data_IF_809483832922
#
_entry.id   IF_809483832922
#
_cell.length_a   1.000
_cell.length_b   1.000
_cell.length_c   1.000
_cell.angle_alpha   90.00
_cell.angle_beta   90.00
_cell.angle_gamma   90.00
#
_symmetry.space_group_name_H-M   'P 1'
#
loop_
_entity.id
_entity.type
_entity.pdbx_description
1 polymer ?
#
# COMPACT_ATOMS: atom_id res chain seq x y z
N UNK A 1 10.21 -18.96 -10.84
CA UNK A 1 8.97 -18.16 -10.59
C UNK A 1 8.25 -18.69 -10.14
N UNK A 2 7.73 -18.59 -9.16
CA UNK A 2 7.11 -19.12 -8.26
C UNK A 2 5.56 -18.45 -8.68
N UNK A 3 4.19 -19.47 -9.32
CA UNK A 3 3.04 -19.22 -9.58
C UNK A 3 2.08 -19.05 -8.74
N UNK A 4 2.46 -18.36 -7.56
CA UNK A 4 1.24 -18.79 -5.97
C UNK A 4 0.80 -16.91 -5.94
N UNK A 5 -0.67 -17.85 -6.18
CA UNK A 5 -1.90 -16.62 -6.34
C UNK A 5 -1.50 -16.27 -4.24
N UNK A 6 -1.17 -14.69 -4.36
CA UNK A 6 -1.40 -14.32 -2.69
C UNK A 6 -2.77 -14.03 -2.90
N UNK A 7 -3.54 -15.00 -1.30
CA UNK A 7 -4.38 -14.92 -0.39
C UNK A 7 -4.97 -14.15 0.27
N UNK A 8 -3.98 -13.97 1.23
CA UNK A 8 -4.05 -13.26 2.44
C UNK A 8 -2.98 -11.93 2.72
N UNK A 9 -3.33 -10.97 3.45
CA UNK A 9 -2.16 -10.19 3.90
C UNK A 9 -2.77 -10.30 5.35
N UNK A 10 -1.41 -10.45 5.85
CA UNK A 10 -1.72 -10.24 7.96
C UNK A 10 -0.50 -8.72 7.87
N UNK A 11 -1.33 -7.82 8.63
CA UNK A 11 -0.36 -6.97 9.28
C UNK A 11 -0.60 -6.75 10.70
N UNK A 12 0.56 -6.65 11.67
CA UNK A 12 1.06 -7.12 12.68
C UNK A 12 1.62 -5.56 12.98
N UNK A 13 0.57 -4.09 14.05
CA UNK A 13 1.19 -3.10 13.92
C UNK A 13 2.14 -2.89 15.43
N UNK A 14 3.26 -2.23 15.28
CA UNK A 14 3.52 -2.38 16.18
C UNK A 14 4.15 -0.65 17.01
N UNK A 15 2.99 0.22 16.84
CA UNK A 15 3.03 1.44 17.17
C UNK A 15 2.72 1.34 18.78
N UNK A 16 3.11 1.75 20.04
CA UNK A 16 2.83 1.86 21.00
C UNK A 16 2.54 3.41 21.11
N UNK A 17 0.91 3.66 22.08
CA UNK A 17 0.70 5.00 22.44
C UNK A 17 0.06 5.60 20.82
N UNK A 18 -0.25 4.91 20.09
CA UNK A 18 -0.19 5.15 18.55
C UNK A 18 -2.03 6.23 18.79
N UNK A 19 -2.02 7.31 18.64
CA UNK A 19 -2.86 8.26 18.60
C UNK A 19 -4.01 8.17 17.68
N UNK A 20 -5.52 8.61 17.18
CA UNK A 20 -5.94 8.90 16.08
C UNK A 20 -5.89 9.99 15.06
N UNK A 21 -5.63 10.93 16.05
CA UNK A 21 -5.04 12.36 15.38
C UNK A 21 -3.51 12.07 14.80
N UNK A 22 -2.84 11.06 14.89
CA UNK A 22 -1.34 10.50 14.10
C UNK A 22 -1.97 9.77 12.64
N UNK A 23 -3.38 9.22 12.43
CA UNK A 23 -3.25 9.59 10.89
C UNK A 23 -2.95 7.64 11.20
N UNK A 24 -2.35 7.56 9.25
CA UNK A 24 -2.22 6.74 9.38
C UNK A 24 -2.93 5.48 9.19
N UNK A 25 -4.11 5.00 9.79
CA UNK A 25 -5.07 4.10 9.50
C UNK A 25 -4.84 3.22 8.47
N UNK A 26 -4.98 1.81 8.38
CA UNK A 26 -5.49 0.76 7.39
C UNK A 26 -6.93 1.01 6.90
N UNK A 27 -7.22 1.56 5.44
CA UNK A 27 -8.19 1.68 4.85
C UNK A 27 -8.60 0.38 3.94
N UNK A 28 -9.69 -0.12 3.73
CA UNK A 28 -10.38 -0.52 3.49
C UNK A 28 -11.66 0.09 2.28
N UNK A 29 -11.44 0.03 0.78
CA UNK A 29 -12.60 0.23 0.02
C UNK A 29 -13.03 -1.02 -0.54
N UNK A 30 -14.19 -0.26 -1.09
CA UNK A 30 -15.13 -1.14 -2.23
C UNK A 30 -14.69 -0.49 -3.72
N UNK A 31 -14.60 -1.63 -4.18
CA UNK A 31 -13.98 -1.76 -6.42
C UNK A 31 -15.09 -0.39 -6.35
N UNK A 32 -15.69 -0.34 -6.27
CA UNK A 32 -17.11 0.82 -7.02
C UNK A 32 -17.12 2.10 -6.09
N UNK A 33 -16.16 2.16 -4.74
CA UNK A 33 -16.14 3.75 -4.44
C UNK A 33 -15.21 3.92 -3.93
N UNK A 34 -14.17 3.78 -4.25
CA UNK A 34 -12.06 4.68 -3.67
C UNK A 34 -12.41 5.70 -3.21
N UNK A 35 -12.64 6.76 -2.81
CA UNK A 35 -13.19 8.30 -2.52
C UNK A 35 -13.71 7.48 -0.74
N UNK A 36 -14.77 6.44 -0.57
CA UNK A 36 -14.98 6.25 1.13
C UNK A 36 -14.42 4.72 1.36
N UNK A 37 -13.63 4.84 2.52
CA UNK A 37 -13.68 3.53 2.51
C UNK A 37 -14.60 3.20 4.02
N UNK A 38 -14.59 2.04 3.17
CA UNK A 38 -15.68 1.30 4.26
C UNK A 38 -15.44 0.74 5.46
N UNK A 39 -14.08 0.68 5.84
CA UNK A 39 -13.13 0.35 7.28
C UNK A 39 -12.03 0.85 7.47
N UNK A 40 -12.22 1.49 8.60
CA UNK A 40 -10.88 2.44 8.87
C UNK A 40 -10.29 1.37 9.88
N UNK A 41 -9.18 1.03 9.81
CA UNK A 41 -8.65 0.45 11.15
C UNK A 41 -7.01 1.09 12.07
N UNK A 42 -7.14 1.85 13.37
CA UNK A 42 -6.18 2.08 13.45
C UNK A 42 -4.86 1.26 13.65
N UNK A 43 -3.94 2.12 13.73
CA UNK A 43 -2.78 0.96 13.38
C UNK A 43 -1.80 1.48 14.57
N UNK A 44 -2.45 0.73 16.13
CA UNK A 44 -2.35 0.21 17.50
C UNK A 44 -1.11 -0.69 17.56
N UNK A 45 -0.45 -0.45 18.80
CA UNK A 45 0.49 -1.56 18.97
C UNK A 45 -0.33 -3.09 19.40
N UNK A 46 0.62 -4.11 18.77
CA UNK A 46 0.31 -5.39 19.14
C UNK A 46 -1.22 -5.68 18.32
N UNK A 47 -1.89 -5.19 17.67
CA UNK A 47 -2.86 -5.18 16.63
C UNK A 47 -2.04 -5.77 15.23
N UNK A 48 -3.09 -7.02 15.58
CA UNK A 48 -2.99 -8.22 14.20
C UNK A 48 -4.39 -7.64 13.06
N UNK A 49 -3.77 -7.21 11.57
CA UNK A 49 -5.51 -7.07 10.58
C UNK A 49 -4.98 -8.18 9.64
N UNK A 50 -6.36 -9.10 9.44
CA UNK A 50 -6.01 -10.49 7.97
C UNK A 50 -7.05 -9.65 7.23
N UNK A 51 -6.60 -9.87 5.98
CA UNK A 51 -7.69 -9.24 5.06
C UNK A 51 -7.57 -10.10 3.68
N UNK A 52 -8.37 -10.55 3.00
CA UNK A 52 -8.32 -10.95 1.88
C UNK A 52 -7.97 -10.07 0.50
N UNK A 53 -6.58 -10.63 0.19
CA UNK A 53 -5.95 -10.27 -1.12
C UNK A 53 -6.55 -10.53 -2.74
N UNK A 54 -7.83 -9.84 -3.56
CA UNK A 54 -7.92 -10.34 -4.80
C UNK A 54 -7.89 -8.93 -5.57
N UNK A 55 -8.29 -9.20 -6.67
CA UNK A 55 -7.88 -8.00 -7.85
C UNK A 55 -8.50 -6.88 -7.70
N UNK A 56 -9.94 -7.46 -6.45
CA UNK A 56 -10.74 -5.74 -6.39
C UNK A 56 -10.86 -5.55 -4.44
N UNK A 57 -9.68 -5.95 -3.87
CA UNK A 57 -9.83 -5.74 -2.12
C UNK A 57 -8.99 -4.27 -2.43
N UNK A 58 -9.09 -3.37 -2.51
CA UNK A 58 -8.38 -2.07 -2.44
C UNK A 58 -7.96 -1.89 -0.98
N UNK A 59 -7.04 -1.08 -0.57
CA UNK A 59 -6.70 -0.83 0.29
C UNK A 59 -5.06 0.16 0.76
N UNK A 60 -4.80 0.78 1.52
CA UNK A 60 -4.21 1.45 2.29
C UNK A 60 -4.03 2.49 3.24
N UNK A 61 -2.93 3.32 3.36
CA UNK A 61 -3.40 4.55 4.12
C UNK A 61 -3.27 5.90 3.38
N UNK A 62 -4.20 6.26 2.37
CA UNK A 62 -3.76 7.06 1.59
C UNK A 62 -3.36 8.80 2.30
N UNK A 63 -4.01 8.95 3.61
CA UNK A 63 -3.67 10.31 4.43
C UNK A 63 -2.83 10.38 4.56
N UNK A 64 -1.63 11.33 4.67
CA UNK A 64 -0.44 12.01 5.27
C UNK A 64 -0.57 11.64 7.13
N UNK A 65 0.71 11.32 7.48
CA UNK A 65 0.85 10.98 8.80
C UNK A 65 0.91 12.30 9.21
N UNK A 66 0.33 12.47 10.23
CA UNK A 66 0.43 13.93 11.69
C UNK A 66 0.75 13.54 12.77
N UNK A 67 1.79 12.38 12.73
CA UNK A 67 2.54 12.04 14.25
C UNK A 67 4.02 13.19 14.18
N UNK A 68 4.29 13.17 15.57
CA UNK A 68 5.61 13.79 16.17
C UNK A 68 6.64 13.84 14.88
N UNK A 69 7.56 14.09 14.70
CA UNK A 69 8.54 13.95 13.96
C UNK A 69 9.46 12.82 14.38
N UNK A 70 9.64 12.84 15.63
CA UNK A 70 10.24 11.25 16.36
C UNK A 70 9.69 10.10 16.03
N UNK A 71 8.56 10.08 16.00
CA UNK A 71 7.50 8.96 15.97
C UNK A 71 7.47 8.21 14.07
N UNK A 72 7.28 7.24 14.01
CA UNK A 72 6.73 6.51 12.60
C UNK A 72 5.93 5.38 13.04
N UNK A 73 5.57 5.40 12.10
CA UNK A 73 4.20 4.28 11.77
C UNK A 73 4.68 2.98 11.01
N UNK A 74 4.67 1.84 12.62
CA UNK A 74 5.82 0.81 12.49
C UNK A 74 4.58 -0.45 12.00
N UNK A 75 5.16 -1.20 10.95
CA UNK A 75 4.26 -2.58 11.26
C UNK A 75 4.69 -3.99 10.07
N UNK A 76 4.78 -4.80 10.64
CA UNK A 76 5.36 -6.17 10.13
C UNK A 76 4.26 -6.71 8.56
N UNK A 77 4.34 -6.83 7.94
CA UNK A 77 3.58 -7.50 6.50
C UNK A 77 4.18 -8.82 5.98
N UNK A 78 3.04 -9.50 6.49
CA UNK A 78 3.13 -11.21 5.82
C UNK A 78 2.48 -11.30 4.93
N UNK A 79 2.44 -12.38 3.85
CA UNK A 79 1.77 -12.79 2.77
C UNK A 79 1.09 -14.01 2.37
N UNK A 80 0.14 -14.60 2.38
CA UNK A 80 -0.23 -16.07 2.61
C UNK A 80 -0.38 -16.54 0.61
N UNK A 81 0.25 -17.85 0.59
CA UNK A 81 -0.01 -17.55 -1.12
C UNK A 81 -0.61 -19.31 -0.98
N UNK A 82 -1.37 -19.32 -2.11
CA UNK A 82 -1.29 -20.77 -2.75
C UNK A 82 -1.45 -20.75 -4.08
N UNK A 83 -1.32 -22.58 -4.09
CA UNK A 83 -0.94 -23.07 -5.52
C UNK A 83 -2.37 -22.84 -6.29
N UNK A 84 -2.10 -21.97 -7.46
CA UNK A 84 -3.82 -21.60 -7.80
C UNK A 84 -5.02 -21.36 -6.68
N UNK A 85 -6.38 -21.17 -7.63
CA UNK A 85 -7.39 -20.68 -7.01
C UNK A 85 -8.44 -21.17 -7.72
N UNK A 86 -9.21 -22.38 -6.67
CA UNK A 86 -10.34 -22.73 -6.92
C UNK A 86 -11.61 -22.01 -7.21
N UNK A 87 -11.90 -20.86 -7.01
CA UNK A 87 -13.18 -19.84 -6.67
C UNK A 87 -12.31 -19.00 -8.22
N UNK A 88 -11.89 -19.29 -9.16
CA UNK A 88 -11.37 -18.29 -10.53
C UNK A 88 -11.75 -19.04 -11.77
N UNK A 89 -12.54 -19.11 -12.43
CA UNK A 89 -12.68 -19.75 -13.43
C UNK A 89 -11.93 -19.67 -14.33
N UNK A 90 -11.54 -21.12 -14.60
CA UNK A 90 -10.78 -21.59 -15.39
C UNK A 90 -9.80 -20.71 -16.67
N UNK A 91 -10.74 -20.75 -17.32
CA UNK A 91 -10.60 -19.21 -18.86
C UNK A 91 -10.40 -17.77 -18.79
N UNK A 92 -9.86 -17.20 -17.20
CA UNK A 92 -9.26 -16.29 -16.81
C UNK A 92 -7.96 -16.16 -16.99
N UNK A 93 -7.08 -15.96 -17.90
CA UNK A 93 -6.07 -15.63 -18.23
C UNK A 93 -5.66 -14.59 -16.97
N UNK A 94 -4.74 -15.64 -16.37
CA UNK A 94 -4.13 -14.83 -14.97
C UNK A 94 -2.98 -13.90 -14.80
N UNK A 95 -3.48 -12.24 -14.95
CA UNK A 95 -2.63 -11.28 -14.76
C UNK A 95 -1.87 -11.66 -13.55
N UNK A 96 -0.49 -11.72 -13.72
CA UNK A 96 0.02 -11.73 -12.52
C UNK A 96 -0.51 -10.76 -11.12
N UNK A 97 -0.67 -11.30 -10.25
CA UNK A 97 -1.14 -10.15 -8.73
C UNK A 97 0.48 -9.70 -8.72
N UNK A 98 0.37 -8.42 -9.17
CA UNK A 98 1.15 -7.42 -8.25
C UNK A 98 0.68 -6.18 -7.65
N UNK A 99 0.63 -5.84 -6.57
CA UNK A 99 0.55 -4.58 -6.20
C UNK A 99 -0.04 -3.35 -7.15
N UNK A 100 -1.62 -3.27 -7.53
CA UNK A 100 -1.18 -2.25 -8.52
C UNK A 100 -1.41 -0.45 -7.33
N UNK A 101 -1.51 0.12 -7.79
CA UNK A 101 -1.33 1.50 -7.72
C UNK A 101 -2.58 2.21 -8.03
N UNK A 102 -3.95 2.36 -7.92
CA UNK A 102 -5.26 3.17 -8.07
C UNK A 102 -4.42 4.68 -7.52
N UNK A 103 -5.55 5.65 -8.68
CA UNK A 103 -5.87 6.94 -8.26
C UNK A 103 -6.80 7.12 -8.01
N UNK A 104 -7.17 7.88 -6.98
CA UNK A 104 -8.45 8.00 -6.63
C UNK A 104 -9.19 9.00 -6.68
N UNK A 105 -8.17 10.06 -6.51
CA UNK A 105 -8.55 11.39 -7.63
C UNK A 105 -7.61 12.51 -8.43
N UNK A 106 -7.87 13.58 -8.88
CA UNK A 106 -6.50 14.50 -9.30
C UNK A 106 -6.06 14.30 -8.53
N UNK A 107 -5.61 14.70 -7.47
CA UNK A 107 -4.34 14.86 -6.13
C UNK A 107 -3.43 14.07 -6.41
N UNK A 108 -4.32 12.31 -6.55
CA UNK A 108 -2.96 11.30 -6.30
C UNK A 108 -1.81 11.60 -7.87
N UNK A 109 -2.66 11.90 -9.05
CA UNK A 109 -1.68 11.87 -10.30
C UNK A 109 -0.54 13.06 -10.36
N UNK A 110 0.20 13.47 -9.37
CA UNK A 110 1.42 14.11 -8.91
C UNK A 110 2.15 12.88 -8.33
N UNK A 111 1.85 12.39 -7.89
CA UNK A 111 2.45 11.09 -7.04
C UNK A 111 2.87 10.15 -7.57
N UNK A 112 1.73 9.51 -8.74
CA UNK A 112 1.99 8.31 -9.36
C UNK A 112 2.75 8.45 -10.48
N UNK A 113 4.07 8.82 -10.78
CA UNK A 113 5.14 7.88 -11.71
C UNK A 113 5.13 6.44 -11.26
N UNK A 114 4.84 5.47 -12.89
CA UNK A 114 4.99 3.96 -12.01
C UNK A 114 5.78 3.80 -11.38
N UNK A 115 6.08 2.79 -10.66
CA UNK A 115 7.25 2.25 -9.41
C UNK A 115 8.65 1.98 -10.15
N UNK A 116 8.10 1.22 -11.62
CA UNK A 116 9.32 0.91 -12.47
C UNK A 116 10.18 2.45 -12.91
N UNK A 117 9.32 3.54 -13.19
CA UNK A 117 9.79 4.78 -13.51
C UNK A 117 10.45 5.23 -12.39
N UNK A 118 10.13 5.49 -11.13
CA UNK A 118 10.38 5.83 -10.14
C UNK A 118 11.75 4.85 -9.64
N UNK A 119 12.00 3.72 -9.81
CA UNK A 119 13.04 2.69 -9.46
C UNK A 119 14.32 3.13 -10.45
N UNK A 120 13.55 3.33 -11.56
CA UNK A 120 14.23 3.57 -12.65
C UNK A 120 15.26 5.16 -12.63
N UNK A 121 14.62 5.86 -12.38
CA UNK A 121 15.04 6.88 -11.69
C UNK A 121 15.87 6.95 -10.61
N UNK A 122 15.60 6.41 -9.73
CA UNK A 122 16.39 6.28 -8.23
C UNK A 122 17.49 5.31 -8.74
N UNK A 123 17.87 4.66 -9.66
CA UNK A 123 18.67 3.95 -9.94
C UNK A 123 19.95 4.61 -10.69
N UNK A 124 19.45 6.01 -11.60
CA UNK A 124 19.87 7.16 -12.02
C UNK A 124 20.43 8.06 -11.04
N UNK A 125 21.80 8.23 -10.63
CA UNK A 125 22.03 8.91 -9.69
C UNK A 125 22.13 10.79 -10.27
N UNK A 126 21.24 11.01 -11.25
CA UNK A 126 21.14 11.86 -12.20
C UNK A 126 19.74 12.70 -10.98
N UNK A 127 18.83 12.20 -10.21
CA UNK A 127 18.15 13.12 -9.38
C UNK A 127 18.55 13.07 -8.05
N UNK A 128 19.27 12.38 -7.37
CA UNK A 128 20.07 12.91 -6.18
C UNK A 128 20.92 14.15 -6.33
N UNK A 129 21.83 14.24 -7.51
CA UNK A 129 22.03 15.37 -7.93
C UNK A 129 21.27 16.52 -8.11
N UNK A 130 20.33 16.48 -9.27
CA UNK A 130 19.36 17.50 -9.34
C UNK A 130 18.55 17.92 -7.92
N UNK A 131 18.23 17.23 -6.98
CA UNK A 131 17.59 17.55 -5.18
C UNK A 131 18.83 18.32 -5.24
N UNK A 132 20.12 18.58 -4.88
CA UNK A 132 21.31 18.68 -3.93
C UNK A 132 21.28 20.40 -5.13
N UNK A 133 20.97 20.50 -6.29
CA UNK A 133 21.44 21.83 -6.94
C UNK A 133 20.66 23.02 -6.58
N UNK A 134 18.93 21.97 -6.80
CA UNK A 134 17.59 22.57 -6.18
C UNK A 134 17.05 23.08 -5.02
N UNK A 135 18.07 22.80 -3.84
CA UNK A 135 18.19 22.95 -2.52
C UNK A 135 19.37 24.14 -2.35
N UNK A 136 20.19 24.41 -3.16
CA UNK A 136 20.73 25.83 -3.31
C UNK A 136 20.21 27.02 -4.04
N UNK A 137 19.20 26.97 -4.33
CA UNK A 137 18.25 28.08 -4.30
C UNK A 137 17.19 28.16 -3.60
#
# INVERSE_FOLDING_TARGET
KTHLDRRLNALIYLNKDWKDEYGGHLQLFDKNNLNKPIQKILPIFNRLVIFSTTDVSYHGHPDPLNCPIDRSRKSIATWYYSNGRDDVKKNQLFKKNTTFWVNRDKRDNVKNLPITIKDQLRRFKILRNLNKFLKKF
#
